data_IF_220931495848
#
_entry.id   IF_220931495848
#
_cell.length_a   1.000
_cell.length_b   1.000
_cell.length_c   1.000
_cell.angle_alpha   90.00
_cell.angle_beta   90.00
_cell.angle_gamma   90.00
#
_symmetry.space_group_name_H-M   'P 1'
#
loop_
_entity.id
_entity.type
_entity.pdbx_description
1 polymer ?
#
# COMPACT_ATOMS: atom_id res chain seq x y z
N UNK A 1 -34.39 -9.20 -12.84
CA UNK A 1 -34.16 -10.71 -11.94
C UNK A 1 -32.60 -11.14 -11.79
N UNK A 2 -32.16 -12.17 -13.03
CA UNK A 2 -30.99 -12.68 -13.03
C UNK A 2 -29.99 -12.11 -13.66
N UNK A 3 -30.03 -10.88 -14.78
CA UNK A 3 -28.94 -10.63 -14.85
C UNK A 3 -28.23 -9.36 -14.21
N UNK A 4 -28.83 -9.12 -13.27
CA UNK A 4 -28.83 -7.75 -11.98
C UNK A 4 -27.69 -8.27 -11.14
N UNK A 5 -27.94 -9.30 -10.66
CA UNK A 5 -27.15 -10.35 -9.75
C UNK A 5 -25.49 -10.80 -10.56
N UNK A 6 -26.05 -11.19 -11.38
CA UNK A 6 -24.53 -11.42 -12.25
C UNK A 6 -23.62 -10.04 -13.09
N UNK A 7 -23.83 -9.34 -13.09
CA UNK A 7 -23.61 -8.13 -13.13
C UNK A 7 -22.93 -7.16 -11.93
N UNK A 8 -23.53 -7.42 -10.93
CA UNK A 8 -23.27 -6.72 -9.61
C UNK A 8 -22.06 -8.01 -9.01
N UNK A 9 -21.59 -8.81 -9.39
CA UNK A 9 -20.85 -9.99 -8.90
C UNK A 9 -19.33 -9.64 -9.64
N UNK A 10 -19.89 -9.67 -10.73
CA UNK A 10 -18.64 -8.98 -12.27
C UNK A 10 -18.05 -7.55 -11.30
N UNK A 11 -18.29 -6.68 -11.56
CA UNK A 11 -18.18 -5.31 -11.04
C UNK A 11 -17.80 -5.50 -9.55
N UNK A 12 -17.98 -6.25 -8.64
CA UNK A 12 -17.52 -6.30 -7.32
C UNK A 12 -16.01 -7.43 -7.56
N UNK A 13 -15.98 -7.90 -7.77
CA UNK A 13 -14.90 -8.72 -8.63
C UNK A 13 -13.71 -7.41 -9.67
N UNK A 14 -14.34 -6.56 -10.34
CA UNK A 14 -13.54 -5.84 -10.68
C UNK A 14 -12.73 -4.66 -9.62
N UNK A 15 -13.37 -4.66 -8.93
CA UNK A 15 -12.94 -3.38 -8.07
C UNK A 15 -11.97 -4.07 -7.34
N UNK A 16 -12.23 -4.99 -6.27
CA UNK A 16 -11.29 -6.07 -5.62
C UNK A 16 -9.87 -6.38 -6.36
N UNK A 17 -10.06 -6.28 -7.89
CA UNK A 17 -8.76 -6.70 -8.45
C UNK A 17 -7.73 -5.32 -8.89
N UNK A 18 -8.62 -4.45 -8.96
CA UNK A 18 -7.98 -2.74 -9.17
C UNK A 18 -7.60 -2.27 -7.91
N UNK A 19 -8.09 -2.42 -6.74
CA UNK A 19 -7.33 -2.43 -5.52
C UNK A 19 -6.63 -3.10 -4.54
N UNK A 20 -6.41 -4.39 -4.97
CA UNK A 20 -5.58 -5.47 -5.31
C UNK A 20 -4.25 -5.24 -5.69
N UNK A 21 -4.37 -4.63 -6.80
CA UNK A 21 -3.30 -4.21 -7.98
C UNK A 21 -2.66 -3.09 -7.64
N UNK A 22 -3.52 -2.29 -7.44
CA UNK A 22 -3.26 -0.78 -6.79
C UNK A 22 -2.01 -1.14 -5.07
N UNK A 23 -2.89 -2.09 -4.29
CA UNK A 23 -1.62 -1.93 -2.86
C UNK A 23 -0.39 -3.07 -3.34
N UNK A 24 -0.60 -4.06 -4.40
CA UNK A 24 0.35 -4.99 -5.03
C UNK A 24 1.61 -3.83 -5.49
N UNK A 25 1.37 -2.88 -6.40
CA UNK A 25 2.28 -2.06 -6.91
C UNK A 25 2.92 -0.88 -5.92
N UNK A 26 1.47 -0.30 -5.23
CA UNK A 26 2.47 0.42 -4.27
C UNK A 26 3.84 -0.22 -3.22
N UNK A 27 3.30 -1.35 -3.08
CA UNK A 27 3.56 -2.42 -2.18
C UNK A 27 5.26 -2.29 -2.84
N UNK A 28 5.36 -3.09 -4.01
CA UNK A 28 6.58 -3.45 -5.02
C UNK A 28 7.38 -1.58 -5.26
N UNK A 29 6.49 -0.82 -5.10
CA UNK A 29 7.42 0.41 -5.17
C UNK A 29 7.73 0.81 -4.07
N UNK A 30 7.13 0.61 -2.81
CA UNK A 30 8.35 0.95 -1.75
C UNK A 30 9.46 -0.18 -1.53
N UNK A 31 9.43 -1.20 -1.94
CA UNK A 31 10.17 -2.36 -1.67
C UNK A 31 11.59 -1.97 -2.46
N UNK A 32 11.22 -1.24 -4.06
CA UNK A 32 11.91 -0.97 -4.91
C UNK A 32 12.69 -0.01 -4.24
N UNK A 33 12.14 0.80 -3.52
CA UNK A 33 12.70 1.98 -3.27
C UNK A 33 13.42 2.58 -2.01
N UNK A 34 13.14 1.55 -1.04
CA UNK A 34 13.82 1.51 0.42
C UNK A 34 15.02 0.29 0.27
N UNK A 35 14.71 -0.50 -0.31
CA UNK A 35 15.32 -1.88 0.22
C UNK A 35 16.24 -2.12 -0.83
N UNK A 36 16.02 -1.81 -1.94
CA UNK A 36 17.21 -2.34 -3.40
C UNK A 36 17.80 -0.81 -3.78
N UNK A 37 16.83 0.12 -3.68
CA UNK A 37 18.03 1.60 -4.28
C UNK A 37 18.64 2.12 -2.89
N UNK A 38 17.52 2.62 -1.97
CA UNK A 38 18.26 3.34 -0.58
C UNK A 38 19.11 2.87 0.16
N UNK A 39 18.70 1.27 0.31
CA UNK A 39 19.98 0.62 1.15
C UNK A 39 20.91 0.38 0.40
N UNK A 40 21.26 0.46 -1.06
CA UNK A 40 22.45 -0.38 -1.96
C UNK A 40 23.62 1.05 -1.94
N UNK A 41 22.56 2.35 -1.89
CA UNK A 41 23.78 3.73 -2.40
C UNK A 41 23.93 4.02 -0.75
N UNK A 42 23.07 3.50 0.38
CA UNK A 42 23.91 3.42 1.89
C UNK A 42 25.04 2.78 1.50
N UNK A 43 25.34 1.81 1.51
CA UNK A 43 26.24 0.30 1.42
C UNK A 43 27.62 1.19 0.63
N UNK A 44 27.61 1.40 -0.52
CA UNK A 44 28.59 2.01 -1.42
C UNK A 44 28.69 3.30 -0.36
N UNK A 45 28.36 4.18 -0.47
CA UNK A 45 28.48 5.54 1.09
C UNK A 45 29.85 5.22 1.86
N UNK A 46 28.68 3.83 2.67
CA UNK A 46 29.66 3.55 3.92
C UNK A 46 31.37 2.84 3.46
N UNK A 47 31.03 2.50 2.04
CA UNK A 47 32.35 1.48 1.67
C UNK A 47 33.36 2.17 1.21
N UNK A 48 33.05 4.00 0.94
CA UNK A 48 34.46 4.86 0.90
C UNK A 48 34.51 5.83 1.29
N UNK A 49 33.42 5.76 2.75
CA UNK A 49 33.30 6.67 3.89
C UNK A 49 34.86 6.47 4.45
N UNK A 50 35.66 7.64 4.51
CA UNK A 50 36.91 7.20 5.20
C UNK A 50 36.70 8.35 6.83
N UNK A 51 35.88 8.31 7.35
CA UNK A 51 36.02 9.48 8.65
C UNK A 51 34.66 9.29 8.84
N UNK A 52 34.29 9.88 10.18
CA UNK A 52 33.29 9.43 10.88
C UNK A 52 31.73 10.49 10.33
N UNK A 53 32.78 11.77 9.92
CA UNK A 53 31.65 12.41 9.50
C UNK A 53 31.13 11.86 8.08
N UNK A 54 31.91 11.76 6.93
CA UNK A 54 31.39 10.91 5.83
C UNK A 54 30.38 9.82 5.71
N UNK A 55 30.94 9.17 7.21
CA UNK A 55 29.88 7.76 7.68
C UNK A 55 28.31 8.45 8.03
N UNK A 56 28.52 9.78 8.72
CA UNK A 56 27.02 10.26 9.42
C UNK A 56 26.64 10.54 8.03
N UNK A 57 27.61 11.86 7.20
CA UNK A 57 26.75 12.49 6.06
C UNK A 57 26.11 11.31 5.01
N UNK A 58 27.06 10.26 4.86
CA UNK A 58 26.49 8.82 3.68
C UNK A 58 25.04 8.62 4.85
N UNK A 59 24.88 8.27 6.23
CA UNK A 59 23.79 7.84 6.71
C UNK A 59 22.50 8.84 6.76
N UNK A 60 22.56 10.20 6.37
CA UNK A 60 21.56 11.12 6.54
C UNK A 60 20.76 11.46 5.51
N UNK A 61 22.02 11.38 4.20
CA UNK A 61 21.69 11.20 2.77
C UNK A 61 20.77 9.76 2.58
N UNK A 62 21.00 9.10 2.88
CA UNK A 62 19.96 8.25 3.01
C UNK A 62 18.53 7.80 3.71
N UNK A 63 18.84 8.58 5.04
CA UNK A 63 17.34 8.98 6.12
C UNK A 63 16.13 9.85 5.21
N UNK A 64 17.38 10.75 4.32
CA UNK A 64 16.53 11.87 3.76
C UNK A 64 16.10 11.57 2.05
N UNK A 65 16.21 10.43 1.86
CA UNK A 65 16.33 9.48 0.19
C UNK A 65 14.82 8.79 0.75
N UNK A 66 14.68 7.71 1.75
CA UNK A 66 13.98 6.96 1.77
C UNK A 66 12.66 7.77 2.75
N UNK A 67 12.86 8.88 3.17
CA UNK A 67 11.32 9.85 3.66
C UNK A 67 10.86 10.29 2.62
N UNK A 68 11.90 11.20 1.58
CA UNK A 68 11.33 11.63 0.54
C UNK A 68 10.44 10.84 -1.04
N UNK A 69 11.09 9.65 -0.73
CA UNK A 69 10.49 8.10 -1.53
C UNK A 69 9.37 7.53 -0.97
N UNK A 70 9.20 7.81 0.41
CA UNK A 70 8.21 7.28 0.89
C UNK A 70 6.84 8.19 1.53
N UNK A 71 7.06 9.43 0.75
CA UNK A 71 6.12 10.61 0.97
C UNK A 71 5.86 10.91 2.58
N UNK A 72 7.14 10.68 2.98
CA UNK A 72 7.10 11.28 4.94
C UNK A 72 7.67 13.07 4.85
N UNK A 73 8.24 13.22 4.00
CA UNK A 73 8.72 14.69 4.12
C UNK A 73 7.54 15.66 3.96
N UNK A 74 7.84 16.73 4.52
CA UNK A 74 7.14 17.44 4.78
C UNK A 74 7.16 18.63 3.31
N UNK A 75 6.70 18.27 2.63
CA UNK A 75 7.08 18.60 0.52
C UNK A 75 5.02 18.93 0.17
N UNK A 76 4.66 19.70 0.06
CA UNK A 76 3.11 19.76 -0.49
C UNK A 76 2.70 18.69 -1.72
N UNK A 77 3.77 18.41 -2.24
CA UNK A 77 2.92 17.57 -3.16
C UNK A 77 3.34 16.30 -2.68
N UNK A 78 4.45 15.61 -2.04
CA UNK A 78 4.57 14.47 -0.70
C UNK A 78 3.18 14.15 -0.33
N UNK A 79 3.02 15.49 0.38
CA UNK A 79 1.54 14.98 1.23
C UNK A 79 0.32 14.80 1.16
N UNK A 80 0.17 15.61 -0.55
CA UNK A 80 -1.05 15.66 -1.09
C UNK A 80 -1.21 14.09 -1.59
N UNK A 81 0.28 13.19 -2.43
CA UNK A 81 0.26 11.98 -2.86
C UNK A 81 -0.25 10.67 -1.29
N UNK A 82 0.45 10.85 -0.14
CA UNK A 82 0.35 10.74 0.60
C UNK A 82 -1.03 10.12 1.03
N UNK A 83 -1.83 11.41 0.98
CA UNK A 83 -3.03 11.68 1.50
C UNK A 83 -3.84 10.53 0.38
N UNK A 84 -3.44 10.71 -0.93
CA UNK A 84 -4.75 10.24 -2.06
C UNK A 84 -4.14 8.25 -1.55
N UNK A 85 -2.90 7.88 -1.14
CA UNK A 85 -2.89 6.61 -1.00
C UNK A 85 -3.55 6.12 0.13
N UNK A 86 -3.51 7.23 1.08
CA UNK A 86 -3.91 6.77 2.74
C UNK A 86 -5.70 6.20 2.61
N UNK A 87 -6.31 7.84 1.52
CA UNK A 87 -7.68 7.46 1.32
C UNK A 87 -8.10 5.65 0.60
N UNK A 88 -6.77 5.49 -1.08
CA UNK A 88 -6.88 4.26 -2.08
C UNK A 88 -6.99 2.99 -0.44
N UNK A 89 -6.20 3.21 0.25
CA UNK A 89 -5.60 1.84 0.95
C UNK A 89 -7.30 1.85 2.23
N UNK A 90 -7.78 2.74 2.74
CA UNK A 90 -8.68 2.74 3.58
C UNK A 90 -10.09 2.39 3.02
N UNK A 91 -10.27 3.08 1.47
CA UNK A 91 -11.35 2.23 0.64
C UNK A 91 -11.12 0.93 0.60
N UNK A 92 -9.65 0.00 0.35
CA UNK A 92 -9.56 -0.95 0.07
C UNK A 92 -9.94 -1.96 1.35
N UNK A 93 -9.44 -1.80 2.44
CA UNK A 93 -10.17 -1.69 3.90
C UNK A 93 -11.74 -2.11 4.44
N UNK A 94 -12.29 -0.81 3.96
CA UNK A 94 -13.88 -0.70 4.02
C UNK A 94 -14.46 -1.58 3.12
N UNK A 95 -13.81 -1.83 1.69
CA UNK A 95 -14.76 -2.67 1.20
C UNK A 95 -14.19 -4.03 1.62
N UNK A 96 -12.88 -4.51 1.81
CA UNK A 96 -13.05 -5.90 2.50
C UNK A 96 -13.85 -5.81 3.69
N UNK A 97 -13.79 -5.25 4.45
CA UNK A 97 -14.99 -5.36 5.72
C UNK A 97 -16.23 -5.36 5.40
N UNK A 98 -16.80 -4.66 4.61
CA UNK A 98 -18.16 -4.81 3.85
C UNK A 98 -18.46 -6.30 3.36
N UNK A 99 -17.53 -6.95 2.45
CA UNK A 99 -17.64 -8.31 1.99
C UNK A 99 -17.23 -9.26 3.28
N UNK A 100 -16.42 -9.39 4.25
CA UNK A 100 -16.46 -10.29 5.31
C UNK A 100 -17.83 -10.00 5.85
N UNK A 101 -18.18 -9.17 6.38
CA UNK A 101 -19.68 -9.35 7.22
C UNK A 101 -20.89 -9.39 6.13
N UNK A 102 -20.66 -9.33 4.68
CA UNK A 102 -21.58 -10.17 3.72
C UNK A 102 -21.79 -11.77 3.91
N UNK A 103 -20.67 -11.60 3.52
CA UNK A 103 -19.75 -13.37 3.55
C UNK A 103 -20.53 -14.06 5.07
N UNK A 104 -20.48 -13.53 6.59
CA UNK A 104 -20.94 -13.97 7.67
C UNK A 104 -22.67 -13.89 8.31
N UNK A 105 -22.71 -12.67 7.23
CA UNK A 105 -24.28 -11.93 7.50
C UNK A 105 -25.24 -13.24 6.56
N UNK A 106 -24.89 -13.87 5.58
CA UNK A 106 -25.09 -14.73 4.78
C UNK A 106 -25.33 -16.10 5.35
N UNK A 107 -23.88 -16.32 6.46
CA UNK A 107 -23.75 -17.65 6.57
C UNK A 107 -24.77 -17.75 8.14
N UNK A 108 -25.56 -16.59 8.58
CA UNK A 108 -26.58 -17.06 9.67
C UNK A 108 -27.76 -16.96 9.36
N UNK A 109 -28.13 -16.64 7.47
CA UNK A 109 -29.38 -16.70 7.37
C UNK A 109 -29.66 -17.71 6.67
N UNK A 110 -28.38 -18.88 5.93
CA UNK A 110 -28.07 -20.61 5.33
C UNK A 110 -28.87 -20.86 6.77
N UNK A 111 -28.47 -20.65 7.80
CA UNK A 111 -28.47 -21.55 9.12
C UNK A 111 -30.27 -21.77 9.78
N UNK A 112 -30.24 -20.07 9.61
CA UNK A 112 -31.82 -20.18 9.49
C UNK A 112 -33.11 -20.89 9.07
N UNK A 113 -32.71 -20.77 7.37
CA UNK A 113 -33.26 -21.78 6.62
C UNK A 113 -33.29 -23.06 6.99
N UNK A 114 -32.46 -23.54 7.68
CA UNK A 114 -32.51 -24.84 7.99
C UNK A 114 -32.78 -25.93 9.26
N UNK A 115 -33.46 -24.59 10.29
CA UNK A 115 -34.30 -25.29 11.09
C UNK A 115 -36.34 -24.69 10.97
#
# INVERSE_FOLDING_TARGET
GRGSTTNNRKHHWLVEQKLLHFVDAFHQYVMDRVYHSAWRELCEGMSVAKSLDEVIEAHEAYMLSIQRQCFVVPDKLGALIASRVNIILGLALDFYNIQQTLKRGGAVSANKARF
#
